data_IF_818085457450
#
_entry.id   IF_818085457450
#
_cell.length_a   1.000
_cell.length_b   1.000
_cell.length_c   1.000
_cell.angle_alpha   90.00
_cell.angle_beta   90.00
_cell.angle_gamma   90.00
#
_symmetry.space_group_name_H-M   'P 1'
#
loop_
_entity.id
_entity.type
_entity.pdbx_description
1 polymer ?
#
# COMPACT_ATOMS: atom_id res chain seq x y z
N UNK A 1 0.96 20.28 -18.68
CA UNK A 1 0.93 20.33 -17.50
C UNK A 1 1.41 19.65 -16.23
N UNK A 2 2.67 19.70 -15.33
CA UNK A 2 3.26 18.76 -14.39
C UNK A 2 1.88 18.21 -13.69
N UNK A 3 1.94 16.68 -13.37
CA UNK A 3 0.75 16.33 -12.26
C UNK A 3 1.00 17.19 -11.03
N UNK A 4 2.04 17.69 -10.67
CA UNK A 4 1.49 18.56 -9.66
C UNK A 4 0.76 19.65 -9.82
N UNK A 5 1.20 20.58 -10.99
CA UNK A 5 0.55 21.54 -11.66
C UNK A 5 -1.18 21.17 -11.52
N UNK A 6 -1.54 20.24 -12.06
CA UNK A 6 -2.56 19.41 -12.51
C UNK A 6 -3.27 19.69 -10.97
N UNK A 7 -3.04 19.11 -9.83
CA UNK A 7 -3.40 18.52 -8.89
C UNK A 7 -3.80 19.98 -8.06
N UNK A 8 -2.44 20.81 -8.06
CA UNK A 8 -2.63 22.26 -7.47
C UNK A 8 -3.69 22.99 -7.98
N UNK A 9 -3.98 22.85 -9.42
CA UNK A 9 -5.39 23.96 -10.26
C UNK A 9 -6.34 23.21 -10.02
N UNK A 10 -7.10 22.24 -9.69
CA UNK A 10 -7.70 20.89 -9.75
C UNK A 10 -8.39 21.68 -8.03
N UNK A 11 -7.37 21.82 -6.73
CA UNK A 11 -7.69 21.82 -6.03
C UNK A 11 -7.67 23.78 -5.63
N UNK A 12 -7.88 24.39 -6.39
CA UNK A 12 -7.63 25.70 -6.42
C UNK A 12 -9.20 25.85 -7.11
N UNK A 13 -10.09 25.14 -7.57
CA UNK A 13 -11.39 25.00 -8.51
C UNK A 13 -10.96 25.41 -9.75
N UNK A 14 -9.68 25.78 -10.40
CA UNK A 14 -9.63 25.70 -11.99
C UNK A 14 -9.76 24.92 -12.97
N UNK A 15 -9.33 24.79 -14.01
CA UNK A 15 -9.57 23.29 -14.97
C UNK A 15 -8.55 22.85 -15.66
N UNK A 16 -7.68 21.72 -15.31
CA UNK A 16 -6.81 21.51 -15.50
C UNK A 16 -6.83 21.33 -17.18
N UNK A 17 -5.80 20.73 -17.42
CA UNK A 17 -5.51 19.96 -19.09
C UNK A 17 -6.37 18.43 -19.11
N UNK A 18 -6.65 17.98 -18.02
CA UNK A 18 -7.14 16.63 -18.07
C UNK A 18 -7.64 16.34 -16.37
N UNK A 19 -8.74 15.86 -16.16
CA UNK A 19 -9.09 15.04 -14.81
C UNK A 19 -8.12 14.61 -14.20
N UNK A 20 -6.94 14.85 -13.22
CA UNK A 20 -5.98 14.05 -12.05
C UNK A 20 -6.58 12.51 -11.73
N UNK A 21 -5.49 11.81 -11.33
CA UNK A 21 -6.17 10.57 -11.35
C UNK A 21 -5.31 9.65 -10.53
N UNK A 22 -5.75 8.83 -9.39
CA UNK A 22 -4.83 7.77 -8.62
C UNK A 22 -5.03 6.74 -8.81
N UNK A 23 -3.67 6.31 -8.96
CA UNK A 23 -3.78 4.27 -8.81
C UNK A 23 -2.49 4.19 -7.82
N UNK A 24 -3.09 3.35 -6.74
CA UNK A 24 -2.12 2.54 -5.43
C UNK A 24 -1.91 4.09 -4.46
N UNK A 25 -2.32 5.37 -4.67
CA UNK A 25 -2.62 6.34 -3.10
C UNK A 25 -2.91 5.90 -2.02
N UNK A 26 -4.27 5.32 -2.20
CA UNK A 26 -4.67 4.50 -0.45
C UNK A 26 -5.10 3.24 -1.41
N UNK A 27 -5.28 2.63 -0.51
CA UNK A 27 -6.24 0.85 -0.81
C UNK A 27 -6.72 0.48 -1.39
N UNK A 28 -8.02 0.82 -2.03
CA UNK A 28 -9.07 0.76 -2.46
C UNK A 28 -8.82 1.26 -3.74
N UNK A 29 -7.76 2.16 -4.26
CA UNK A 29 -7.44 2.94 -5.34
C UNK A 29 -6.49 2.17 -5.94
N UNK A 30 -5.77 0.67 -5.46
CA UNK A 30 -5.01 -0.25 -6.07
C UNK A 30 -5.26 -1.11 -7.26
N UNK A 31 -4.47 -1.71 -7.58
CA UNK A 31 -4.55 -3.04 -8.15
C UNK A 31 -4.37 -4.24 -7.31
N UNK A 32 -4.65 -5.30 -7.88
CA UNK A 32 -4.70 -6.21 -7.61
C UNK A 32 -3.68 -7.11 -8.06
N UNK A 33 -2.47 -8.19 -7.26
CA UNK A 33 -1.24 -8.25 -7.60
C UNK A 33 -1.27 -9.31 -9.45
N UNK A 34 -2.56 -10.33 -9.05
CA UNK A 34 -2.77 -10.84 -10.23
C UNK A 34 -3.10 -10.05 -11.45
N UNK A 35 -4.04 -8.80 -11.46
CA UNK A 35 -4.87 -8.08 -12.28
C UNK A 35 -3.29 -7.02 -12.63
N UNK A 36 -2.54 -6.39 -11.98
CA UNK A 36 -1.04 -6.31 -12.02
C UNK A 36 -0.32 -7.08 -13.10
N UNK A 37 -0.39 -8.47 -12.85
CA UNK A 37 0.52 -9.00 -12.94
C UNK A 37 0.30 -9.35 -14.60
N UNK A 38 -0.94 -9.64 -15.14
CA UNK A 38 -1.53 -9.45 -16.18
C UNK A 38 -1.55 -8.59 -16.92
N UNK A 39 -1.66 -7.24 -16.20
CA UNK A 39 -1.31 -6.03 -17.06
C UNK A 39 0.06 -5.53 -17.89
N UNK A 40 1.13 -6.15 -16.99
CA UNK A 40 2.82 -5.99 -17.35
C UNK A 40 2.90 -7.14 -18.15
N UNK A 41 2.07 -8.41 -18.34
CA UNK A 41 2.63 -8.94 -19.47
C UNK A 41 1.55 -8.89 -20.83
N UNK A 42 0.40 -8.24 -20.73
CA UNK A 42 0.05 -7.68 -22.10
C UNK A 42 0.63 -6.38 -22.12
N UNK A 43 1.35 -5.23 -21.79
CA UNK A 43 2.01 -4.72 -22.22
C UNK A 43 3.12 -4.26 -22.41
N UNK A 44 4.08 -6.23 -22.40
CA UNK A 44 5.21 -6.66 -22.42
C UNK A 44 6.21 -5.39 -21.87
N UNK A 45 5.88 -5.53 -20.32
CA UNK A 45 7.12 -4.94 -19.61
C UNK A 45 7.27 -5.24 -19.06
N UNK A 46 8.81 -5.54 -19.13
CA UNK A 46 9.69 -6.44 -18.04
C UNK A 46 9.58 -5.84 -16.71
N UNK A 47 8.97 -5.95 -15.84
CA UNK A 47 8.74 -5.31 -14.39
C UNK A 47 8.57 -6.45 -13.29
N UNK A 48 9.05 -6.94 -12.08
CA UNK A 48 8.51 -7.97 -11.51
C UNK A 48 7.10 -7.15 -10.48
N UNK A 49 6.03 -7.78 -10.62
CA UNK A 49 5.20 -7.70 -9.51
C UNK A 49 5.27 -7.56 -8.24
N UNK A 50 5.22 -6.54 -7.58
CA UNK A 50 4.99 -6.54 -6.17
C UNK A 50 4.01 -6.12 -5.12
N UNK A 51 4.15 -7.15 -4.21
CA UNK A 51 3.07 -7.11 -2.91
C UNK A 51 3.17 -5.56 -2.02
N UNK A 52 2.44 -4.90 -2.42
CA UNK A 52 2.26 -3.63 -1.57
C UNK A 52 1.02 -3.42 -0.13
N UNK A 53 0.55 -4.93 -0.20
CA UNK A 53 -0.71 -5.00 0.79
C UNK A 53 -0.92 -6.08 0.73
N UNK A 54 0.02 -7.58 1.77
CA UNK A 54 -0.14 -8.62 1.69
C UNK A 54 -1.77 -8.67 2.11
N UNK A 55 -2.10 -8.35 3.19
CA UNK A 55 -3.65 -8.65 3.13
C UNK A 55 -5.03 -8.66 1.98
N UNK A 56 -4.85 -7.72 1.14
CA UNK A 56 -5.40 -7.50 0.43
C UNK A 56 -5.23 -8.07 -0.80
N UNK A 57 -3.83 -8.80 -0.94
CA UNK A 57 -3.14 -9.03 -1.93
C UNK A 57 -3.18 -8.07 -3.11
N UNK A 58 -2.81 -7.03 -2.90
CA UNK A 58 -2.49 -5.47 -4.06
C UNK A 58 -1.24 -5.49 -4.14
N UNK A 59 -0.92 -5.14 -5.35
CA UNK A 59 0.10 -4.73 -5.72
C UNK A 59 1.03 -3.36 -5.67
N UNK A 60 2.10 -3.28 -5.57
CA UNK A 60 2.94 -2.36 -5.57
C UNK A 60 2.87 -2.04 -6.68
N UNK A 61 2.88 -0.82 -7.50
CA UNK A 61 3.22 -0.57 -9.27
C UNK A 61 4.00 -0.17 -9.21
N UNK A 62 5.03 -0.49 -9.92
CA UNK A 62 6.75 0.71 -9.97
C UNK A 62 6.19 1.84 -10.18
N UNK A 63 7.41 2.39 -10.43
CA UNK A 63 7.53 3.78 -10.55
C UNK A 63 7.44 4.03 -12.36
N UNK A 64 8.37 3.29 -12.94
CA UNK A 64 8.23 3.19 -14.47
C UNK A 64 6.75 3.19 -14.71
N UNK A 65 5.86 2.08 -14.29
CA UNK A 65 4.54 1.95 -14.76
C UNK A 65 3.34 3.40 -14.43
N UNK A 66 3.70 3.60 -13.84
CA UNK A 66 2.91 4.26 -12.96
C UNK A 66 3.24 6.01 -13.68
N UNK A 67 4.40 6.29 -14.08
CA UNK A 67 5.09 7.06 -15.03
C UNK A 67 4.10 6.95 -16.72
N UNK A 68 4.09 5.93 -17.06
CA UNK A 68 4.05 5.87 -18.81
C UNK A 68 2.59 6.06 -18.74
N UNK A 69 1.68 5.63 -17.80
CA UNK A 69 0.38 5.51 -17.58
C UNK A 69 -0.22 7.26 -17.07
N UNK A 70 0.95 7.86 -16.38
CA UNK A 70 0.43 9.63 -16.14
C UNK A 70 -0.17 9.28 -14.91
N UNK A 71 -0.09 8.29 -13.50
CA UNK A 71 -0.42 8.49 -12.54
C UNK A 71 -0.09 10.21 -11.53
N UNK A 72 -0.94 10.67 -11.08
CA UNK A 72 -0.85 11.95 -11.04
C UNK A 72 -0.16 12.52 -9.11
N UNK A 73 -0.58 11.07 -8.32
CA UNK A 73 -0.39 11.11 -7.28
C UNK A 73 0.96 10.09 -6.66
N UNK A 74 1.41 9.80 -5.62
CA UNK A 74 1.93 9.01 -5.44
C UNK A 74 1.89 9.03 -3.77
N UNK A 75 1.63 7.59 -3.16
CA UNK A 75 1.43 7.88 -1.70
C UNK A 75 2.42 8.11 -0.87
N UNK A 76 1.92 8.29 0.43
CA UNK A 76 3.23 8.74 1.18
C UNK A 76 3.15 7.59 2.53
N UNK A 77 4.53 6.95 2.09
CA UNK A 77 4.21 5.89 3.05
C UNK A 77 4.88 5.83 4.14
N UNK A 78 4.54 5.32 5.22
CA UNK A 78 4.71 5.33 6.38
C UNK A 78 6.24 4.27 6.72
N UNK A 79 7.23 4.92 7.88
CA UNK A 79 8.09 4.36 8.14
C UNK A 79 7.54 2.53 8.78
N UNK A 80 8.24 1.40 8.35
CA UNK A 80 8.18 0.27 8.50
C UNK A 80 8.51 0.58 10.20
N UNK A 81 7.29 0.07 11.44
CA UNK A 81 7.64 -0.12 12.77
C UNK A 81 8.50 -1.24 12.99
N UNK A 82 9.51 -0.64 13.50
CA UNK A 82 11.07 -1.31 14.39
C UNK A 82 10.95 -2.63 15.32
N UNK A 83 9.62 -2.75 15.10
CA UNK A 83 9.21 -4.01 16.57
C UNK A 83 8.25 -4.94 15.89
N UNK A 84 7.60 -5.01 14.89
CA UNK A 84 6.91 -5.99 13.76
C UNK A 84 7.72 -6.72 12.86
N UNK A 85 7.60 -7.66 12.06
CA UNK A 85 8.34 -8.21 11.15
C UNK A 85 6.65 -9.27 10.40
N UNK A 86 6.37 -9.36 9.04
CA UNK A 86 6.24 -10.22 8.49
C UNK A 86 6.33 -11.79 9.02
N UNK A 87 5.70 -12.74 9.26
CA UNK A 87 6.04 -14.13 9.66
C UNK A 87 5.03 -14.31 8.99
N UNK A 88 5.05 -15.25 7.64
CA UNK A 88 4.07 -15.90 7.15
C UNK A 88 4.13 -17.23 7.26
N UNK A 89 3.19 -18.14 7.88
CA UNK A 89 3.26 -19.35 7.99
C UNK A 89 1.89 -20.30 7.17
N UNK A 90 2.15 -21.87 7.47
CA UNK A 90 1.37 -22.61 6.67
C UNK A 90 1.11 -23.49 7.22
N UNK A 91 -0.45 -23.97 6.76
CA UNK A 91 -1.12 -25.19 7.37
C UNK A 91 -1.44 -26.05 6.01
N UNK A 92 -1.91 -26.90 6.27
CA UNK A 92 -2.37 -28.09 5.24
C UNK A 92 -3.05 -26.90 4.10
N UNK A 93 -4.03 -26.35 4.56
CA UNK A 93 -4.52 -25.60 3.26
C UNK A 93 -4.68 -24.45 2.97
N UNK A 94 -3.58 -23.43 3.87
CA UNK A 94 -3.43 -22.02 3.84
C UNK A 94 -2.13 -21.58 4.04
N UNK A 95 -2.10 -20.06 3.72
CA UNK A 95 -1.35 -19.58 4.51
C UNK A 95 -2.11 -18.28 5.63
N UNK A 96 -1.10 -17.82 6.82
CA UNK A 96 -1.49 -17.18 7.86
C UNK A 96 -0.45 -16.07 8.15
N UNK A 97 -0.64 -15.64 8.51
CA UNK A 97 -0.11 -14.19 9.59
C UNK A 97 -0.67 -13.89 10.85
N UNK A 98 0.05 -12.84 11.75
CA UNK A 98 -0.35 -12.47 13.00
C UNK A 98 0.05 -10.85 12.72
N UNK A 99 -0.25 -10.05 12.40
CA UNK A 99 -0.15 -8.51 12.24
C UNK A 99 0.33 -7.84 13.79
N UNK A 100 0.91 -6.23 13.86
CA UNK A 100 1.29 -6.08 14.70
C UNK A 100 0.13 -5.81 16.16
N UNK A 101 -1.27 -6.08 15.88
CA UNK A 101 -2.01 -6.02 16.32
C UNK A 101 -2.31 -7.18 17.66
N UNK A 102 -1.85 -8.35 16.81
CA UNK A 102 -1.79 -9.81 17.20
C UNK A 102 -3.45 -10.43 16.24
N UNK A 103 -3.63 -9.43 15.60
CA UNK A 103 -5.10 -10.28 14.45
C UNK A 103 -4.26 -11.21 13.65
N UNK A 104 -5.18 -12.25 13.52
CA UNK A 104 -4.61 -13.38 12.78
C UNK A 104 -5.35 -12.82 11.63
N UNK A 105 -4.75 -13.45 10.12
CA UNK A 105 -5.32 -13.42 8.94
C UNK A 105 -4.56 -14.42 8.47
N UNK A 106 -5.81 -15.20 7.73
CA UNK A 106 -5.70 -15.82 6.54
C UNK A 106 -6.17 -16.52 5.27
N UNK A 107 -5.53 -16.72 4.51
CA UNK A 107 -5.69 -17.24 3.29
C UNK A 107 -5.40 -18.56 2.58
N UNK A 108 -6.89 -19.39 1.99
CA UNK A 108 -6.71 -20.57 1.31
C UNK A 108 -5.75 -20.56 0.41
N UNK A 109 -4.60 -21.65 -0.04
CA UNK A 109 -4.01 -22.02 -0.63
C UNK A 109 -4.34 -22.05 -1.94
N UNK A 110 -5.66 -22.73 -2.35
CA UNK A 110 -6.44 -22.90 -3.40
C UNK A 110 -7.43 -21.86 -3.45
N UNK A 111 -7.26 -20.89 -4.64
CA UNK A 111 -8.15 -20.02 -5.06
C UNK A 111 -8.66 -19.14 -4.05
N UNK A 112 -7.12 -18.92 -3.07
CA UNK A 112 -7.27 -17.45 -2.36
C UNK A 112 -6.99 -16.37 -2.41
N UNK A 113 -7.78 -15.15 -2.59
CA UNK A 113 -7.46 -13.89 -3.55
C UNK A 113 -6.84 -12.82 -2.27
N UNK A 114 -7.63 -12.91 -1.08
CA UNK A 114 -7.10 -12.01 0.24
C UNK A 114 -7.27 -12.44 1.25
N UNK A 115 -6.16 -12.57 2.38
CA UNK A 115 -6.31 -12.93 3.85
C UNK A 115 -7.56 -12.06 4.48
N UNK A 116 -8.26 -13.12 5.14
CA UNK A 116 -9.75 -12.65 6.02
C UNK A 116 -9.11 -12.58 7.35
N UNK A 117 -9.92 -11.82 8.11
CA UNK A 117 -9.49 -12.16 9.72
C UNK A 117 -9.89 -13.68 10.28
N UNK A 118 -9.32 -14.32 11.05
CA UNK A 118 -9.61 -15.71 11.47
C UNK A 118 -8.99 -15.51 13.51
N UNK A 119 -8.81 -14.55 13.70
CA UNK A 119 -8.41 -15.04 15.07
C UNK A 119 -8.42 -13.24 15.77
N UNK A 120 -9.30 -12.95 16.69
CA UNK A 120 -9.35 -11.57 17.05
C UNK A 120 -9.15 -11.26 18.92
N UNK A 121 -7.92 -10.82 18.80
CA UNK A 121 -6.89 -11.26 19.74
C UNK A 121 -7.58 -10.51 21.36
N UNK A 122 -8.95 -9.22 20.89
CA UNK A 122 -9.44 -8.55 22.44
C UNK A 122 -10.97 -9.37 21.97
N UNK A 123 -11.27 -10.65 21.75
CA UNK A 123 -12.57 -11.32 21.61
C UNK A 123 -12.65 -11.81 23.11
N UNK A 124 -13.53 -11.76 23.83
CA UNK A 124 -13.74 -11.49 25.31
C UNK A 124 -12.86 -11.08 26.47
N UNK A 125 -12.02 -9.79 25.65
CA UNK A 125 -11.17 -8.90 26.59
C UNK A 125 -12.01 -8.22 27.27
N UNK A 126 -11.91 -7.82 28.63
CA UNK A 126 -12.61 -6.73 29.21
C UNK A 126 -11.90 -5.57 29.14
N UNK A 127 -12.63 -4.38 28.76
CA UNK A 127 -12.33 -2.98 28.88
C UNK A 127 -11.25 -2.58 29.92
N UNK A 128 -11.38 -2.86 30.80
CA UNK A 128 -10.46 -2.42 32.09
C UNK A 128 -8.68 -3.27 32.07
N UNK A 129 -8.65 -4.38 30.80
CA UNK A 129 -7.85 -5.04 30.69
C UNK A 129 -7.28 -4.67 29.57
N UNK A 130 -7.93 -3.28 28.47
CA UNK A 130 -6.90 -2.86 27.53
C UNK A 130 -5.91 -2.35 28.11
N UNK A 131 -5.43 -1.83 28.82
CA UNK A 131 -4.46 -0.65 29.53
C UNK A 131 -3.13 -1.76 29.48
N UNK A 132 -3.59 -3.32 29.53
CA UNK A 132 -2.00 -4.09 29.63
C UNK A 132 -1.96 -4.73 28.51
N UNK A 133 -2.86 -4.09 27.46
CA UNK A 133 -2.69 -5.51 26.15
C UNK A 133 -1.44 -4.60 25.25
N UNK A 134 -0.44 -5.96 25.30
CA UNK A 134 0.97 -5.48 24.09
C UNK A 134 0.76 -4.38 23.15
N UNK A 135 0.21 -3.35 23.00
CA UNK A 135 -0.07 -2.48 21.75
C UNK A 135 1.28 -2.62 21.47
N UNK A 136 1.07 -2.11 19.62
CA UNK A 136 2.58 -1.95 18.98
C UNK A 136 2.61 -0.16 19.05
N UNK A 137 4.37 -0.48 19.36
CA UNK A 137 4.82 1.13 19.10
C UNK A 137 4.52 1.63 17.61
N UNK A 138 4.34 3.23 17.78
CA UNK A 138 3.97 3.80 17.13
C UNK A 138 5.39 3.79 15.73
N UNK A 139 5.54 4.16 14.81
CA UNK A 139 7.50 3.83 14.22
C UNK A 139 7.60 4.92 14.29
N UNK A 140 9.02 4.75 15.04
CA UNK A 140 9.87 5.70 15.43
C UNK A 140 10.44 6.36 14.27
N UNK A 141 10.16 7.74 14.16
CA UNK A 141 10.70 9.09 13.35
C UNK A 141 9.63 9.44 12.25
N UNK A 142 9.87 10.48 12.25
CA UNK A 142 9.04 11.61 10.87
C UNK A 142 9.76 11.09 9.58
N UNK A 143 9.74 9.72 9.64
CA UNK A 143 10.03 9.26 7.70
C UNK A 143 8.66 9.72 6.56
N UNK A 144 8.21 10.20 6.90
CA UNK A 144 7.01 10.76 6.17
C UNK A 144 7.43 11.97 5.51
N UNK A 145 8.33 12.71 6.63
CA UNK A 145 9.01 14.23 5.50
C UNK A 145 10.21 14.24 4.96
N UNK A 146 11.46 13.22 5.48
CA UNK A 146 12.21 12.85 4.82
C UNK A 146 12.33 12.30 3.33
N UNK A 147 11.46 11.68 2.93
CA UNK A 147 10.88 10.89 1.86
C UNK A 147 10.32 12.05 0.95
N UNK A 148 9.39 13.26 1.69
CA UNK A 148 8.80 14.11 1.32
C UNK A 148 9.58 15.21 0.44
N UNK A 149 10.94 15.68 0.85
CA UNK A 149 11.72 16.49 0.58
C UNK A 149 12.38 16.08 -1.02
N UNK A 150 12.29 14.57 -1.06
CA UNK A 150 12.86 14.27 -1.79
C UNK A 150 12.29 14.54 -3.11
N UNK A 151 11.03 14.53 -3.29
CA UNK A 151 10.14 14.98 -4.54
C UNK A 151 9.59 16.17 -4.65
N UNK A 152 10.32 17.06 -4.17
CA UNK A 152 10.37 18.84 -4.12
C UNK A 152 11.32 19.50 -5.37
N UNK A 153 12.87 18.55 -4.94
CA UNK A 153 13.39 18.94 -5.36
C UNK A 153 14.18 18.67 -6.67
N UNK A 154 13.42 17.73 -7.44
CA UNK A 154 14.50 17.07 -8.51
C UNK A 154 13.45 16.96 -9.75
N UNK A 155 12.83 17.66 -10.11
CA UNK A 155 11.60 17.86 -10.71
C UNK A 155 11.91 19.02 -11.81
N UNK A 156 12.80 19.10 -12.15
CA UNK A 156 13.32 19.83 -13.51
C UNK A 156 13.41 18.71 -13.95
N UNK A 157 12.17 18.26 -14.64
CA UNK A 157 11.57 17.48 -16.08
C UNK A 157 11.72 18.49 -16.93
N UNK A 158 12.77 18.76 -18.06
CA UNK A 158 12.78 19.75 -19.25
C UNK A 158 11.78 19.38 -20.02
N UNK A 159 11.54 19.96 -20.67
CA UNK A 159 10.48 19.97 -21.59
C UNK A 159 10.04 19.51 -23.26
#
# INVERSE_FOLDING_TARGET
MTSRQRILKTLAHREPDRVPYDLGGIGPSGISLGAYKNLLEYLALNEEPLTGDISSQRAKPGEGFLRKIGVDTRPLGYGAQSTWSLRLKEDEDSTFFRDEWGIGHKMPKAKGHNYYIFSHPLAGVPTENLACYPWPDPPKGSMALSKARWRTDRTQIRS
#
